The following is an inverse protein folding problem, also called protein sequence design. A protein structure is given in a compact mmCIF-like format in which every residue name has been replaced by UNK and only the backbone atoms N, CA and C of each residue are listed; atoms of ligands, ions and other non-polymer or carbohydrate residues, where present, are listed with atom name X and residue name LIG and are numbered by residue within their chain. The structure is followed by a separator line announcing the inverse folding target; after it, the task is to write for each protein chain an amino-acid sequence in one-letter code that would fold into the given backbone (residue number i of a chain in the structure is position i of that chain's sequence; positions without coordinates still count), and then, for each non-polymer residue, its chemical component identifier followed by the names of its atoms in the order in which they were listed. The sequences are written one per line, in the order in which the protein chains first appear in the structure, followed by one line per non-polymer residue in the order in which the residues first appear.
data_IF_136292948292
#
_entry.id   IF_136292948292
#
_cell.length_a   1.000
_cell.length_b   1.000
_cell.length_c   1.000
_cell.angle_alpha   90.00
_cell.angle_beta   90.00
_cell.angle_gamma   90.00
#
_symmetry.space_group_name_H-M   'P 1'
#
loop_
_entity.id
_entity.type
_entity.pdbx_description
1 polymer ?
#
# COMPACT_ATOMS: atom_id res chain seq x y z
N UNK A 1 17.63 -16.54 45.39
CA UNK A 1 17.98 -17.15 44.01
C UNK A 1 16.94 -18.17 43.48
N UNK A 2 17.25 -19.27 43.48
CA UNK A 2 17.16 -20.73 42.88
C UNK A 2 15.34 -20.77 43.41
N UNK A 3 14.76 -20.12 44.15
CA UNK A 3 13.12 -20.50 44.14
C UNK A 3 12.35 -19.48 42.80
N UNK A 4 12.94 -18.49 42.32
CA UNK A 4 12.36 -17.99 41.27
C UNK A 4 12.71 -18.65 40.35
N UNK A 5 13.79 -19.29 39.53
CA UNK A 5 14.11 -19.55 38.82
C UNK A 5 13.33 -21.11 38.80
N UNK A 6 12.93 -21.55 39.38
CA UNK A 6 11.89 -22.58 39.00
C UNK A 6 10.35 -22.06 39.27
N UNK A 7 10.34 -21.13 39.37
CA UNK A 7 8.84 -20.33 40.12
C UNK A 7 8.42 -19.24 39.03
N UNK A 8 9.53 -18.74 38.47
CA UNK A 8 9.04 -17.12 37.76
C UNK A 8 9.29 -16.04 39.15
N UNK A 9 9.24 -14.80 38.74
CA UNK A 9 9.24 -13.75 39.35
C UNK A 9 10.81 -13.14 39.54
N UNK A 10 11.10 -12.74 38.49
CA UNK A 10 12.25 -12.67 39.17
C UNK A 10 12.47 -10.95 38.52
N UNK A 11 13.71 -9.83 39.11
CA UNK A 11 13.17 -8.59 38.51
C UNK A 11 13.35 -8.60 37.31
N UNK A 12 14.00 -9.01 36.33
CA UNK A 12 14.13 -9.61 34.97
C UNK A 12 12.80 -10.30 34.19
N UNK A 13 11.85 -10.64 34.81
CA UNK A 13 10.96 -11.28 34.50
C UNK A 13 9.70 -9.99 34.13
N UNK A 14 9.80 -9.06 35.55
CA UNK A 14 8.75 -7.96 35.22
C UNK A 14 9.44 -7.18 34.26
N UNK A 15 11.09 -6.91 34.12
CA UNK A 15 10.96 -6.41 32.66
C UNK A 15 10.53 -6.95 31.91
N UNK A 16 10.75 -8.30 31.71
CA UNK A 16 10.45 -8.91 30.25
C UNK A 16 9.06 -8.47 30.19
N UNK A 17 8.35 -8.83 30.64
CA UNK A 17 6.46 -8.87 30.88
C UNK A 17 5.99 -7.06 30.57
N UNK A 18 6.88 -5.98 31.44
CA UNK A 18 6.78 -4.66 30.38
C UNK A 18 7.03 -4.48 29.36
N UNK A 19 8.30 -5.23 28.76
CA UNK A 19 8.82 -5.02 27.41
C UNK A 19 7.70 -5.98 26.31
N UNK A 20 7.14 -6.98 26.99
CA UNK A 20 5.68 -7.31 26.08
C UNK A 20 4.61 -6.73 26.07
N UNK A 21 4.12 -5.88 27.50
CA UNK A 21 2.57 -4.95 26.95
C UNK A 21 3.28 -3.97 26.48
N UNK A 22 3.99 -3.39 26.33
CA UNK A 22 4.37 -1.97 26.03
C UNK A 22 4.81 -2.38 24.44
N UNK A 23 5.31 -3.80 23.68
CA UNK A 23 5.25 -4.27 22.56
C UNK A 23 3.59 -4.09 22.15
N UNK A 24 2.32 -5.00 22.78
CA UNK A 24 1.17 -5.04 22.59
C UNK A 24 -0.07 -3.73 22.10
N UNK A 25 0.91 -2.83 23.32
CA UNK A 25 0.33 -1.38 22.81
C UNK A 25 0.61 -0.56 21.98
N UNK A 26 2.28 -0.50 21.55
CA UNK A 26 2.36 0.02 20.47
C UNK A 26 1.82 -1.07 18.79
N UNK A 27 2.03 -2.32 18.89
CA UNK A 27 0.49 -2.51 18.22
C UNK A 27 -0.56 -2.39 17.88
N UNK A 28 -1.32 -1.74 18.60
CA UNK A 28 -2.57 -1.75 19.02
C UNK A 28 -2.98 -0.21 18.39
N UNK A 29 -1.60 0.64 18.63
CA UNK A 29 -1.36 1.86 18.57
C UNK A 29 -1.27 2.37 17.51
N UNK A 30 -0.15 1.48 16.37
CA UNK A 30 0.13 1.77 15.03
C UNK A 30 -1.27 0.76 14.13
N UNK A 31 -2.00 -0.55 14.60
CA UNK A 31 -3.22 -0.58 13.98
C UNK A 31 -4.34 0.57 13.86
N UNK A 32 -4.47 1.18 14.95
CA UNK A 32 -5.54 2.07 14.94
C UNK A 32 -5.09 2.86 14.66
N UNK A 33 -3.99 3.84 15.14
CA UNK A 33 -3.81 5.64 14.60
C UNK A 33 -4.42 6.06 13.48
N UNK A 34 -4.24 4.63 12.48
CA UNK A 34 -4.21 5.39 10.58
C UNK A 34 -5.76 5.49 10.75
N UNK A 35 -6.70 4.74 11.46
CA UNK A 35 -8.10 4.78 11.12
C UNK A 35 -8.75 6.13 12.12
N UNK A 36 -8.15 6.04 13.42
CA UNK A 36 -8.51 7.30 13.92
C UNK A 36 -8.54 8.43 13.56
N UNK A 37 -6.77 8.93 13.20
CA UNK A 37 -6.14 10.21 12.87
C UNK A 37 -6.44 10.40 11.27
N UNK A 38 -6.68 9.44 10.87
CA UNK A 38 -6.83 9.80 8.91
C UNK A 38 -8.57 9.34 8.53
N UNK A 39 -9.08 9.22 9.06
CA UNK A 39 -10.94 8.83 9.16
C UNK A 39 -11.15 7.67 7.17
N UNK A 40 -9.83 7.06 7.58
CA UNK A 40 -9.73 6.15 6.25
C UNK A 40 -11.20 5.08 6.26
N UNK A 41 -11.72 5.30 5.22
CA UNK A 41 -12.84 4.44 4.67
C UNK A 41 -12.41 2.89 4.75
N UNK A 42 -13.18 2.19 5.22
CA UNK A 42 -13.01 0.61 5.84
C UNK A 42 -12.66 0.03 4.46
N UNK A 43 -10.84 -0.26 4.65
CA UNK A 43 -11.11 -1.43 3.26
C UNK A 43 -11.61 -2.42 3.23
N UNK A 44 -12.05 -2.38 2.07
CA UNK A 44 -12.73 -3.65 1.92
C UNK A 44 -11.98 -5.13 0.92
N UNK A 45 -10.59 -4.89 0.85
CA UNK A 45 -9.95 -5.43 0.21
C UNK A 45 -8.85 -6.66 1.42
N UNK A 46 -8.77 -7.97 0.46
CA UNK A 46 -8.19 -9.10 1.39
C UNK A 46 -6.75 -9.02 1.96
N UNK A 47 -5.94 -7.83 1.63
CA UNK A 47 -4.63 -7.29 2.17
C UNK A 47 -5.24 -7.06 3.62
N UNK A 48 -6.19 -6.19 3.87
CA UNK A 48 -6.53 -5.69 5.56
C UNK A 48 -6.70 -7.12 6.43
N UNK A 49 -7.37 -8.36 5.57
CA UNK A 49 -7.17 -9.04 6.63
C UNK A 49 -6.38 -10.13 7.49
N UNK A 50 -5.39 -10.03 6.08
CA UNK A 50 -3.84 -10.56 6.50
C UNK A 50 -3.54 -9.89 7.64
N UNK A 51 -3.73 -8.57 7.97
CA UNK A 51 -2.72 -7.00 8.54
C UNK A 51 -4.04 -7.55 9.95
N UNK A 52 -4.76 -7.73 10.40
CA UNK A 52 -5.71 -8.04 11.36
C UNK A 52 -5.68 -9.26 11.87
N UNK A 53 -5.43 -10.54 10.78
CA UNK A 53 -4.68 -12.05 11.04
C UNK A 53 -3.06 -12.00 11.91
N UNK A 54 -2.39 -11.05 11.30
CA UNK A 54 -1.12 -10.98 11.70
C UNK A 54 -1.23 -10.25 13.59
N UNK A 55 -1.62 -9.67 13.51
CA UNK A 55 -2.16 -8.69 14.90
C UNK A 55 -2.52 -10.16 16.07
N UNK A 56 -3.43 -10.70 15.39
CA UNK A 56 -4.16 -11.66 16.25
C UNK A 56 -3.22 -12.91 16.54
N UNK A 57 -2.19 -13.04 15.25
CA UNK A 57 -0.96 -14.33 15.56
C UNK A 57 0.01 -13.43 16.61
N UNK A 58 0.86 -12.12 16.13
CA UNK A 58 1.26 -11.72 17.40
C UNK A 58 0.81 -11.33 18.94
N UNK A 59 -0.51 -11.51 19.14
CA UNK A 59 -1.58 -11.72 20.42
C UNK A 59 -0.91 -12.69 21.10
N UNK A 60 -1.31 -13.82 20.10
CA UNK A 60 -1.33 -15.56 20.85
C UNK A 60 0.28 -15.66 20.83
N UNK A 61 1.33 -15.25 20.05
CA UNK A 61 2.42 -15.85 20.28
C UNK A 61 3.09 -15.62 21.50
N UNK A 62 2.95 -13.64 21.59
CA UNK A 62 3.14 -13.37 22.81
C UNK A 62 2.69 -13.81 24.19
N UNK A 63 1.13 -14.00 24.22
CA UNK A 63 0.61 -14.28 25.67
C UNK A 63 0.75 -15.81 25.47
N UNK A 64 1.44 -16.83 24.70
CA UNK A 64 1.79 -17.69 25.11
C UNK A 64 2.99 -18.48 25.57
N UNK A 65 4.00 -17.00 25.40
CA UNK A 65 5.38 -17.19 26.11
C UNK A 65 5.17 -17.01 27.57
N UNK A 66 4.37 -16.06 27.68
CA UNK A 66 3.90 -15.54 29.24
C UNK A 66 3.24 -16.52 29.56
N UNK A 67 2.37 -17.50 29.06
CA UNK A 67 1.32 -18.37 29.90
C UNK A 67 2.49 -19.33 30.19
N UNK A 68 3.12 -19.85 29.49
CA UNK A 68 3.81 -20.80 29.39
C UNK A 68 5.21 -20.96 30.52
N UNK A 69 5.86 -20.00 30.54
CA UNK A 69 7.13 -19.43 31.32
C UNK A 69 6.93 -18.30 32.86
N UNK A 70 6.06 -17.96 33.03
CA UNK A 70 5.76 -16.88 33.41
C UNK A 70 4.32 -17.11 34.53
N UNK A 71 3.55 -17.68 34.10
CA UNK A 71 1.99 -17.75 34.78
C UNK A 71 1.84 -19.36 35.54
N UNK A 72 1.63 -19.72 36.71
CA UNK A 72 1.83 -20.95 37.29
C UNK A 72 0.55 -21.76 37.27
N UNK A 73 0.06 -22.55 36.06
CA UNK A 73 -1.37 -23.31 35.85
C UNK A 73 -1.76 -24.22 37.07
N UNK A 74 -1.99 -24.17 38.45
CA UNK A 74 -2.79 -24.34 39.14
C UNK A 74 -4.33 -24.81 38.17
N UNK A 75 -3.61 -26.80 38.17
CA UNK A 75 -5.23 -27.97 37.03
C UNK A 75 -6.64 -27.44 37.74
N UNK A 76 -7.30 -26.89 36.92
CA UNK A 76 -8.49 -27.11 37.40
C UNK A 76 -9.85 -26.47 36.36
N UNK A 77 -9.01 -25.95 34.66
CA UNK A 77 -9.51 -25.66 33.51
C UNK A 77 -8.82 -26.05 32.41
N UNK A 78 -9.82 -26.31 31.44
CA UNK A 78 -9.11 -26.60 29.94
C UNK A 78 -8.46 -25.74 29.40
N UNK A 79 -8.38 -24.29 29.55
CA UNK A 79 -7.53 -23.27 29.45
C UNK A 79 -6.55 -23.38 29.81
N UNK A 80 -6.40 -24.32 30.89
CA UNK A 80 -4.77 -24.50 31.59
C UNK A 80 -4.10 -25.54 31.11
N UNK A 81 -4.24 -26.23 29.79
CA UNK A 81 -3.61 -27.38 29.39
C UNK A 81 -2.35 -26.66 28.68
N UNK A 82 -1.49 -27.62 29.10
CA UNK A 82 0.44 -27.37 28.45
C UNK A 82 0.08 -26.94 26.89
N UNK A 83 -0.54 -28.26 26.30
CA UNK A 83 -0.94 -28.79 24.45
C UNK A 83 -1.79 -27.44 24.00
N UNK A 84 -2.81 -26.79 24.43
CA UNK A 84 -3.36 -25.30 24.36
C UNK A 84 -2.46 -24.14 24.13
N UNK A 85 -1.59 -24.05 24.71
CA UNK A 85 -0.67 -23.30 24.92
C UNK A 85 0.57 -23.12 23.52
N UNK A 86 1.96 -24.55 24.35
CA UNK A 86 2.94 -24.86 23.88
C UNK A 86 2.68 -25.54 22.66
N UNK A 87 1.64 -25.93 22.06
CA UNK A 87 1.44 -27.02 20.94
C UNK A 87 0.68 -26.12 19.96
N UNK A 88 -0.84 -25.58 20.25
CA UNK A 88 -1.74 -24.89 19.35
C UNK A 88 -1.60 -23.70 19.54
N UNK A 89 -1.44 -22.68 20.42
CA UNK A 89 -1.25 -21.07 20.44
C UNK A 89 0.22 -20.55 20.18
N UNK A 90 1.33 -21.13 20.39
CA UNK A 90 2.67 -21.21 20.27
C UNK A 90 3.02 -20.98 18.65
N UNK A 91 2.60 -22.35 18.53
CA UNK A 91 2.75 -23.04 17.15
C UNK A 91 1.91 -22.19 15.65
N UNK A 92 0.30 -22.89 15.80
CA UNK A 92 0.05 -22.96 14.46
C UNK A 92 -0.71 -21.28 14.72
N UNK A 93 -1.39 -21.09 15.24
CA UNK A 93 -2.12 -19.71 15.73
C UNK A 93 -0.80 -18.27 16.32
N UNK A 94 0.09 -18.69 16.69
CA UNK A 94 1.31 -18.16 16.89
C UNK A 94 2.41 -17.60 15.68
N UNK A 95 3.62 -18.53 16.03
CA UNK A 95 4.39 -18.17 15.15
C UNK A 95 4.27 -18.87 13.96
N UNK A 96 3.78 -19.59 13.29
CA UNK A 96 2.91 -20.16 12.14
C UNK A 96 2.56 -19.22 11.30
N UNK A 97 1.46 -19.13 11.80
CA UNK A 97 0.45 -18.45 11.40
C UNK A 97 1.45 -16.91 10.88
N UNK A 98 1.77 -16.36 12.13
CA UNK A 98 2.27 -15.19 11.59
C UNK A 98 3.72 -15.04 10.57
N UNK A 99 4.32 -15.96 10.63
CA UNK A 99 4.82 -16.07 9.20
C UNK A 99 4.58 -16.70 8.01
N UNK A 100 3.23 -17.42 7.87
CA UNK A 100 2.59 -17.81 6.76
C UNK A 100 1.68 -16.96 5.99
N UNK A 101 1.39 -15.54 7.30
CA UNK A 101 1.14 -14.31 6.39
C UNK A 101 2.05 -13.54 5.45
N UNK A 102 3.42 -13.42 6.11
CA UNK A 102 4.42 -12.56 5.24
C UNK A 102 4.87 -13.49 4.09
N UNK A 103 4.76 -14.77 3.98
CA UNK A 103 4.87 -15.69 3.15
C UNK A 103 4.00 -15.69 2.01
N UNK A 104 2.87 -15.48 2.60
CA UNK A 104 1.66 -14.74 1.90
C UNK A 104 1.98 -13.44 1.09
N UNK A 105 2.48 -12.32 2.26
CA UNK A 105 2.33 -11.46 1.41
C UNK A 105 4.13 -11.01 0.41
N UNK A 106 4.91 -12.04 0.69
CA UNK A 106 5.78 -11.38 -0.09
C UNK A 106 6.07 -12.58 -1.28
N UNK A 107 4.99 -13.23 -1.51
CA UNK A 107 4.47 -14.00 -2.50
C UNK A 107 3.26 -13.07 -3.47
N UNK A 108 2.47 -12.30 -2.84
CA UNK A 108 1.99 -11.25 -3.63
C UNK A 108 2.70 -10.34 -4.50
N UNK A 109 3.93 -10.05 -3.64
CA UNK A 109 5.04 -8.75 -4.29
C UNK A 109 5.98 -9.42 -5.35
N UNK A 110 5.97 -10.52 -5.24
CA UNK A 110 6.78 -11.29 -6.25
C UNK A 110 6.23 -11.55 -7.26
N UNK A 111 4.77 -11.58 -8.05
CA UNK A 111 4.16 -11.82 -9.13
C UNK A 111 3.76 -10.31 -9.32
N UNK A 112 3.44 -9.50 -8.33
CA UNK A 112 3.56 -8.65 -9.00
C UNK A 112 4.47 -7.20 -9.40
N UNK A 113 5.66 -7.47 -8.86
CA UNK A 113 6.94 -7.08 -9.13
C UNK A 113 7.79 -7.34 -10.02
N UNK A 114 7.85 -8.86 -9.97
CA UNK A 114 8.89 -9.60 -10.50
C UNK A 114 8.45 -10.66 -11.41
N UNK A 115 7.25 -10.63 -11.66
CA UNK A 115 6.33 -11.63 -12.49
C UNK A 115 5.68 -10.78 -13.08
N UNK A 116 4.97 -9.33 -12.84
CA UNK A 116 4.76 -8.44 -13.67
C UNK A 116 2.28 -8.86 -13.79
N UNK A 117 2.60 -9.70 -12.74
CA UNK A 117 0.68 -10.65 -12.95
C UNK A 117 0.58 -10.30 -11.54
N UNK A 118 -1.12 -10.28 -11.32
CA UNK A 118 -1.53 -11.40 -10.46
C UNK A 118 -0.89 -12.20 -9.95
N UNK A 119 -1.06 -12.57 -8.58
CA UNK A 119 -1.12 -13.84 -8.01
C UNK A 119 -1.98 -14.50 -8.62
N UNK A 120 -1.82 -16.22 -9.07
CA UNK A 120 -2.53 -17.15 -9.66
C UNK A 120 -3.41 -17.87 -8.46
N UNK A 121 -3.48 -17.62 -7.18
CA UNK A 121 -3.87 -17.82 -5.92
C UNK A 121 -4.08 -16.89 -4.76
N UNK A 122 -5.83 -16.96 -4.60
CA UNK A 122 -6.02 -15.66 -3.99
C UNK A 122 -5.38 -15.76 -1.96
N UNK A 123 -5.27 -14.66 -1.44
CA UNK A 123 -3.99 -15.03 -0.54
C UNK A 123 -4.87 -15.55 0.44
N UNK A 124 -6.16 -15.84 1.07
CA UNK A 124 -7.14 -16.81 2.12
C UNK A 124 -6.26 -17.97 1.77
N UNK A 125 -6.69 -18.43 0.68
CA UNK A 125 -6.19 -20.19 -0.32
C UNK A 125 -4.54 -20.40 0.17
N UNK A 126 -4.22 -19.72 -0.14
CA UNK A 126 -2.49 -19.76 0.07
C UNK A 126 -2.20 -19.70 1.47
N UNK A 127 -2.37 -19.10 2.02
CA UNK A 127 -2.57 -18.67 3.54
C UNK A 127 -2.85 -19.84 4.46
N UNK A 128 -3.70 -20.79 3.61
CA UNK A 128 -4.36 -21.97 4.77
C UNK A 128 -3.71 -23.02 4.40
N UNK A 129 -2.62 -23.04 2.81
CA UNK A 129 -2.22 -24.26 2.26
C UNK A 129 -0.99 -24.14 3.14
N UNK A 130 -0.34 -23.04 2.75
CA UNK A 130 0.93 -22.51 4.22
C UNK A 130 0.55 -23.13 5.56
N UNK A 131 0.08 -22.45 6.32
CA UNK A 131 -0.36 -22.99 7.36
C UNK A 131 -1.00 -24.79 7.89
N UNK A 132 -1.53 -25.31 6.62
CA UNK A 132 -1.25 -27.18 7.03
C UNK A 132 -0.85 -27.59 7.73
N UNK A 133 0.93 -27.73 7.26
CA UNK A 133 1.94 -28.25 7.69
C UNK A 133 2.16 -27.47 9.47
N UNK A 134 1.95 -27.39 9.78
CA UNK A 134 2.10 -26.63 11.42
C UNK A 134 0.67 -26.82 12.10
N UNK A 135 -0.45 -27.06 11.13
CA UNK A 135 -1.56 -27.72 12.22
C UNK A 135 -1.52 -28.96 12.38
N UNK A 136 -0.81 -29.85 11.16
CA UNK A 136 -0.54 -31.45 10.91
C UNK A 136 0.40 -31.68 11.88
N UNK A 137 1.60 -30.90 12.29
CA UNK A 137 2.25 -31.07 13.57
C UNK A 137 1.84 -31.45 14.69
N UNK A 138 0.88 -29.87 15.25
CA UNK A 138 0.47 -29.94 16.53
C UNK A 138 -0.45 -30.96 16.25
N UNK A 139 -1.25 -31.83 15.65
CA UNK A 139 -2.63 -32.87 15.71
C UNK A 139 -1.77 -33.90 15.89
N UNK A 140 -0.48 -33.99 15.59
CA UNK A 140 1.03 -35.71 15.97
C UNK A 140 1.22 -35.43 17.07
N UNK A 141 1.79 -34.08 17.35
CA UNK A 141 1.91 -33.85 18.64
C UNK A 141 1.30 -33.72 19.99
N UNK A 142 0.06 -33.74 19.71
CA UNK A 142 -1.14 -33.71 20.72
C UNK A 142 -1.70 -35.27 20.85
N UNK A 143 -1.62 -36.18 19.41
CA UNK A 143 -2.04 -37.70 19.54
C UNK A 143 -0.49 -38.13 19.97
N UNK A 144 0.45 -37.81 20.36
CA UNK A 144 1.90 -38.35 20.72
C UNK A 144 1.93 -37.83 22.34
N UNK A 145 1.25 -36.85 22.41
CA UNK A 145 1.31 -36.61 24.23
C UNK A 145 3.19 -36.66 24.65
N UNK A 146 4.49 -35.64 24.13
CA UNK A 146 5.53 -36.11 24.55
C UNK A 146 5.41 -34.79 25.68
N UNK A 147 4.32 -33.74 25.86
CA UNK A 147 4.89 -33.02 26.86
C UNK A 147 4.93 -33.48 28.48
N UNK A 148 6.02 -32.49 29.28
CA UNK A 148 5.92 -33.20 30.55
C UNK A 148 5.12 -32.41 31.72
N UNK A 149 5.14 -32.16 32.70
CA UNK A 149 4.34 -31.64 33.93
C UNK A 149 4.46 -30.12 33.92
N UNK A 150 5.79 -29.96 33.52
CA UNK A 150 6.32 -28.25 33.25
C UNK A 150 5.99 -28.20 31.99
N UNK A 151 5.19 -28.67 31.00
CA UNK A 151 5.19 -28.31 29.68
C UNK A 151 6.40 -28.48 28.72
N UNK A 152 7.35 -28.97 29.42
CA UNK A 152 8.55 -29.16 28.66
C UNK A 152 8.64 -29.89 27.52
N UNK A 153 9.47 -29.97 26.06
CA UNK A 153 9.01 -30.85 24.76
C UNK A 153 10.47 -31.74 24.89
N UNK A 154 10.83 -32.82 25.47
CA UNK A 154 11.98 -33.33 25.26
C UNK A 154 12.82 -33.49 24.22
N UNK A 155 14.03 -33.35 24.16
CA UNK A 155 15.16 -33.35 22.74
C UNK A 155 14.92 -33.93 21.42
N UNK A 156 14.29 -35.32 22.11
CA UNK A 156 13.91 -36.06 20.31
C UNK A 156 12.92 -35.38 19.84
N UNK A 157 11.72 -34.67 20.33
CA UNK A 157 10.84 -33.61 20.20
C UNK A 157 10.98 -32.52 19.35
N UNK A 158 12.22 -31.63 20.50
CA UNK A 158 12.57 -30.79 19.99
C UNK A 158 13.11 -30.67 18.47
N UNK A 159 13.80 -31.57 17.86
CA UNK A 159 14.40 -31.75 17.05
C UNK A 159 13.39 -31.29 15.79
N UNK A 160 12.91 -31.91 15.32
CA UNK A 160 11.20 -31.85 14.29
C UNK A 160 10.94 -30.58 14.12
N UNK A 161 10.51 -29.94 15.64
CA UNK A 161 9.68 -28.50 15.79
C UNK A 161 10.73 -27.62 15.46
N UNK A 162 11.68 -26.97 15.63
CA UNK A 162 12.44 -26.32 15.83
C UNK A 162 13.24 -26.86 13.83
N UNK A 163 13.28 -28.16 13.56
CA UNK A 163 13.14 -27.96 11.60
C UNK A 163 12.09 -27.40 10.94
N UNK A 164 11.25 -27.50 11.69
CA UNK A 164 9.54 -27.08 11.04
C UNK A 164 9.81 -25.11 10.97
N UNK A 165 10.15 -24.81 12.40
CA UNK A 165 10.76 -23.53 12.63
C UNK A 165 11.35 -23.08 11.71
N UNK A 166 12.67 -23.71 11.75
CA UNK A 166 13.66 -22.86 10.66
C UNK A 166 13.20 -22.89 9.18
N UNK A 167 12.86 -24.30 8.62
CA UNK A 167 12.20 -24.33 7.65
C UNK A 167 11.66 -22.85 6.87
N UNK A 168 10.61 -22.39 7.51
CA UNK A 168 9.28 -21.33 7.46
C UNK A 168 10.47 -20.09 7.53
N UNK A 169 11.61 -20.11 8.43
CA UNK A 169 12.63 -19.04 8.05
C UNK A 169 13.56 -19.07 7.08
N UNK A 170 13.77 -20.13 5.97
CA UNK A 170 14.80 -20.37 5.32
C UNK A 170 13.73 -19.60 3.69
N UNK A 171 12.17 -20.73 4.27
CA UNK A 171 11.54 -19.72 2.95
C UNK A 171 11.12 -18.68 3.10
N UNK A 172 10.82 -17.77 4.01
CA UNK A 172 10.89 -16.16 3.80
C UNK A 172 12.57 -15.66 3.28
N UNK A 173 13.31 -15.96 4.08
CA UNK A 173 14.64 -15.48 2.95
C UNK A 173 14.96 -15.53 2.06
N UNK A 174 14.17 -16.92 1.51
CA UNK A 174 14.69 -16.86 -0.05
C UNK A 174 13.64 -16.55 -1.11
N UNK A 175 12.35 -16.49 -0.35
CA UNK A 175 11.03 -15.43 -0.77
C UNK A 175 11.97 -13.91 -1.28
N UNK A 176 12.43 -13.58 -0.33
CA UNK A 176 13.14 -11.99 -0.02
C UNK A 176 13.77 -11.69 -0.89
N UNK A 177 15.23 -12.89 -1.46
CA UNK A 177 15.77 -12.92 -2.33
C UNK A 177 15.51 -13.02 -3.66
N UNK A 178 14.68 -13.35 -4.42
CA UNK A 178 13.94 -13.60 -4.96
C UNK A 178 13.01 -12.20 -5.52
N UNK A 179 12.70 -11.45 -4.53
CA UNK A 179 12.26 -9.83 -4.83
C UNK A 179 13.52 -8.97 -4.79
N UNK A 180 14.68 -9.10 -4.59
CA UNK A 180 15.63 -8.23 -4.11
C UNK A 180 16.40 -7.47 -5.56
N UNK A 181 16.24 -8.44 -7.10
CA UNK A 181 16.70 -7.47 -7.87
C UNK A 181 15.51 -6.62 -8.56
N UNK A 182 14.26 -5.92 -8.02
CA UNK A 182 13.46 -5.04 -8.25
C UNK A 182 13.82 -3.53 -7.55
N UNK A 183 14.27 -3.02 -8.92
CA UNK A 183 14.49 -1.46 -8.53
C UNK A 183 13.52 -0.81 -7.86
N UNK A 184 12.92 -0.85 -6.57
CA UNK A 184 11.91 0.00 -6.31
C UNK A 184 12.34 1.29 -6.25
N UNK A 185 11.58 2.39 -6.72
CA UNK A 185 12.05 3.57 -7.18
C UNK A 185 11.97 3.92 -5.90
N UNK A 186 11.97 3.89 -5.06
CA UNK A 186 11.92 4.59 -3.02
C UNK A 186 12.77 3.96 -2.36
N UNK A 187 13.20 4.30 -1.07
CA UNK A 187 13.72 3.55 0.24
C UNK A 187 13.37 2.62 0.57
N UNK A 188 11.94 2.18 0.74
CA UNK A 188 10.90 0.92 0.66
C UNK A 188 11.93 -0.21 0.81
N UNK A 189 12.91 -0.93 -0.02
CA UNK A 189 13.42 -2.15 -0.15
C UNK A 189 14.72 -2.06 0.77
N UNK A 190 15.20 -0.51 1.12
CA UNK A 190 16.25 -0.75 2.21
C UNK A 190 15.59 -0.77 3.46
N UNK A 191 14.20 -0.40 4.01
CA UNK A 191 13.91 -0.74 5.18
C UNK A 191 12.99 -2.02 5.25
N UNK A 192 12.17 -2.57 4.02
CA UNK A 192 12.57 -3.66 3.74
C UNK A 192 13.37 -4.99 4.20
N UNK A 193 14.59 -4.92 3.81
CA UNK A 193 15.71 -5.75 4.10
C UNK A 193 16.58 -5.10 5.56
N UNK A 194 16.44 -4.37 5.99
CA UNK A 194 16.59 -3.76 7.49
C UNK A 194 15.63 -4.52 8.21
N UNK A 195 14.63 -4.24 7.85
CA UNK A 195 12.75 -5.35 8.59
C UNK A 195 13.64 -7.37 9.04
N UNK A 196 13.95 -7.50 7.89
CA UNK A 196 14.37 -9.10 7.36
C UNK A 196 15.26 -9.33 8.28
N UNK A 197 16.52 -8.50 8.15
CA UNK A 197 17.45 -8.72 8.81
C UNK A 197 17.16 -8.95 10.04
N UNK A 198 16.86 -7.79 10.72
CA UNK A 198 16.23 -7.81 12.29
C UNK A 198 15.50 -8.64 12.65
N UNK A 199 14.52 -9.13 11.79
CA UNK A 199 13.73 -10.39 11.92
C UNK A 199 14.16 -11.73 12.20
N UNK A 200 15.32 -11.55 11.29
CA UNK A 200 16.43 -13.31 11.07
C UNK A 200 17.04 -13.34 11.95
N UNK A 201 18.06 -12.28 12.63
CA UNK A 201 18.58 -11.89 13.61
C UNK A 201 17.79 -12.58 15.00
N UNK A 202 16.73 -11.97 15.15
CA UNK A 202 15.89 -11.93 16.04
C UNK A 202 15.39 -13.36 16.30
N UNK A 203 14.88 -14.09 14.94
CA UNK A 203 14.93 -15.52 15.41
C UNK A 203 15.32 -16.39 15.90
N UNK A 204 16.81 -16.00 15.46
CA UNK A 204 18.23 -16.93 14.76
C UNK A 204 18.16 -17.11 16.33
N UNK A 205 18.04 -15.28 17.32
CA UNK A 205 18.66 -15.66 19.05
C UNK A 205 16.73 -16.28 19.83
N UNK A 206 16.01 -15.87 19.50
CA UNK A 206 14.94 -16.73 19.78
C UNK A 206 15.03 -18.68 20.37
N UNK A 207 15.51 -18.91 18.96
CA UNK A 207 15.37 -20.57 18.33
C UNK A 207 16.69 -20.82 19.18
N UNK A 208 18.12 -19.98 19.81
CA UNK A 208 18.92 -20.98 20.77
C UNK A 208 18.14 -20.37 22.04
N UNK A 209 17.57 -19.22 22.51
CA UNK A 209 17.40 -19.09 23.75
C UNK A 209 15.99 -20.39 24.05
N UNK A 210 14.85 -20.93 23.03
CA UNK A 210 14.15 -21.86 23.27
C UNK A 210 14.82 -23.08 23.17
N UNK A 211 16.02 -23.40 22.40
CA UNK A 211 16.61 -24.76 22.94
C UNK A 211 17.40 -24.63 24.23
N UNK A 212 18.05 -23.34 24.67
CA UNK A 212 18.62 -23.22 26.11
C UNK A 212 17.35 -23.56 27.06
N UNK A 213 16.27 -23.20 27.00
CA UNK A 213 15.53 -23.03 28.11
C UNK A 213 14.82 -24.87 28.11
N UNK A 214 14.68 -25.58 27.16
CA UNK A 214 14.30 -26.98 27.14
C UNK A 214 15.16 -27.65 27.23
N UNK A 215 16.61 -27.80 27.16
CA UNK A 215 17.97 -28.69 27.33
C UNK A 215 18.34 -28.69 28.70
N UNK A 216 18.30 -27.52 29.19
CA UNK A 216 19.22 -27.42 30.73
C UNK A 216 18.90 -26.51 31.42
N UNK A 217 17.77 -27.64 32.28
CA UNK A 217 16.64 -27.27 33.50
C UNK A 217 17.93 -27.19 34.58
N UNK A 218 19.37 -27.65 34.71
CA UNK A 218 20.53 -28.08 35.84
C UNK A 218 20.58 -26.64 36.33
N UNK A 219 20.91 -25.24 35.47
CA UNK A 219 21.46 -24.65 35.53
C UNK A 219 20.41 -22.96 35.66
N UNK A 220 20.34 -22.86 36.85
CA UNK A 220 19.23 -21.74 37.69
C UNK A 220 19.47 -20.35 36.71
N UNK A 221 20.80 -19.87 36.80
CA UNK A 221 21.20 -18.58 35.97
C UNK A 221 20.40 -18.45 34.56
N UNK A 222 20.73 -19.73 33.83
CA UNK A 222 20.46 -20.14 32.43
C UNK A 222 18.95 -19.88 32.28
N UNK A 223 18.17 -20.80 33.28
CA UNK A 223 16.91 -20.69 32.87
C UNK A 223 15.97 -19.21 32.68
N UNK A 224 16.89 -18.20 34.02
CA UNK A 224 16.34 -17.28 33.86
C UNK A 224 16.49 -15.79 32.81
N UNK A 225 17.87 -16.56 32.21
CA UNK A 225 18.28 -15.48 30.89
C UNK A 225 17.90 -16.28 29.60
N UNK A 226 17.20 -17.84 29.47
CA UNK A 226 16.69 -17.93 28.30
C UNK A 226 15.21 -17.43 28.59
N UNK A 227 14.78 -17.43 29.36
CA UNK A 227 13.62 -16.62 29.28
C UNK A 227 12.68 -15.46 29.13
N UNK A 228 14.08 -14.76 29.52
CA UNK A 228 14.20 -13.30 29.29
C UNK A 228 14.64 -12.93 28.07
N UNK A 229 15.14 -13.45 27.48
CA UNK A 229 15.67 -13.88 26.13
C UNK A 229 14.57 -14.23 24.79
N UNK A 230 13.27 -15.09 25.31
CA UNK A 230 12.36 -15.57 24.65
C UNK A 230 11.55 -14.47 25.08
N UNK A 231 11.32 -13.95 25.86
CA UNK A 231 9.77 -13.06 25.73
C UNK A 231 10.56 -11.43 24.80
N UNK A 232 11.84 -10.88 25.32
CA UNK A 232 12.28 -10.23 24.66
C UNK A 232 12.60 -9.93 23.13
N UNK A 233 12.81 -10.91 22.42
CA UNK A 233 13.43 -11.50 20.80
C UNK A 233 11.31 -11.59 20.59
N UNK A 234 10.67 -12.63 21.08
CA UNK A 234 9.37 -12.22 20.67
C UNK A 234 8.65 -10.75 20.49
N UNK A 235 9.12 -10.58 21.45
CA UNK A 235 8.74 -8.67 21.35
C UNK A 235 8.73 -7.74 20.29
N UNK A 236 10.32 -7.77 20.13
CA UNK A 236 11.20 -7.57 18.95
C UNK A 236 10.88 -8.16 17.60
N UNK A 237 10.91 -9.48 17.85
CA UNK A 237 10.11 -10.38 16.36
C UNK A 237 8.61 -9.16 15.69
N UNK A 238 8.01 -9.68 16.94
CA UNK A 238 6.45 -8.98 16.78
C UNK A 238 6.52 -7.23 16.10
N UNK A 239 7.01 -6.87 16.80
CA UNK A 239 7.23 -4.80 16.11
C UNK A 239 8.10 -5.08 14.91
N UNK A 240 8.97 -6.01 14.70
CA UNK A 240 10.19 -6.09 13.47
C UNK A 240 8.69 -6.18 12.34
N UNK A 241 8.22 -7.38 12.48
CA UNK A 241 6.96 -7.76 11.56
C UNK A 241 5.93 -6.90 11.55
N UNK A 242 5.48 -6.43 12.28
CA UNK A 242 4.35 -5.50 12.13
C UNK A 242 4.72 -4.21 11.30
N UNK A 243 5.86 -3.58 11.76
CA UNK A 243 6.13 -2.14 10.93
C UNK A 243 6.58 -2.60 9.62
N UNK A 244 6.94 -4.30 9.09
CA UNK A 244 7.01 -4.05 8.07
C UNK A 244 5.55 -4.81 7.00
N UNK A 245 4.58 -4.94 7.72
CA UNK A 245 3.23 -5.16 7.35
C UNK A 245 2.54 -3.52 6.84
N UNK A 246 3.13 -2.61 7.10
CA UNK A 246 3.21 -1.14 8.02
C UNK A 246 3.39 -0.47 6.70
N UNK A 247 5.09 -1.06 5.66
CA UNK A 247 6.05 -0.38 5.04
C UNK A 247 6.17 -0.15 3.64
N UNK A 248 4.57 0.58 3.44
CA UNK A 248 4.20 1.82 2.16
C UNK A 248 3.77 1.19 0.83
N UNK A 249 3.39 -0.47 0.69
CA UNK A 249 2.28 -0.68 -0.36
C UNK A 249 0.88 -0.32 -0.20
N UNK A 250 1.10 0.20 1.73
CA UNK A 250 -0.85 0.19 1.99
C UNK A 250 -0.47 1.80 2.28
N UNK A 251 0.85 2.08 2.99
CA UNK A 251 0.71 3.49 3.24
C UNK A 251 1.17 4.47 2.05
N UNK A 252 1.52 4.13 1.09
CA UNK A 252 1.57 5.15 -0.45
C UNK A 252 0.17 5.17 -0.82
N UNK A 253 -0.47 4.07 -0.36
CA UNK A 253 -1.96 4.39 -1.21
C UNK A 253 -2.91 5.31 0.16
N UNK A 254 -2.30 5.48 1.58
CA UNK A 254 -3.02 6.23 2.48
C UNK A 254 -1.99 7.36 2.11
N UNK A 255 -1.04 8.07 2.02
CA UNK A 255 -0.29 9.05 1.77
C UNK A 255 0.10 9.43 0.82
N UNK A 256 -0.06 8.75 -0.39
CA UNK A 256 -0.68 9.62 -1.39
C UNK A 256 -1.79 10.55 -1.38
N UNK A 257 -2.61 10.40 -0.47
CA UNK A 257 -3.93 11.38 0.10
C UNK A 257 -3.53 12.29 0.89
N UNK A 258 -1.99 12.20 1.36
CA UNK A 258 -2.25 13.58 2.60
C UNK A 258 -0.70 14.05 2.40
N UNK A 259 0.10 13.37 2.05
CA UNK A 259 1.63 13.69 1.76
C UNK A 259 1.66 15.73 0.87
N UNK A 260 0.90 15.71 -0.14
CA UNK A 260 0.56 16.51 -0.82
C UNK A 260 -1.32 16.90 -0.55
N UNK A 261 -1.64 17.96 -0.09
CA UNK A 261 -3.04 18.58 0.06
C UNK A 261 -3.03 19.48 -1.48
N UNK A 262 -2.55 18.77 -2.82
CA UNK A 262 -2.91 19.17 -3.63
C UNK A 262 -3.90 18.00 -3.89
N UNK A 263 -5.37 18.74 -4.29
CA UNK A 263 -6.37 17.99 -4.79
C UNK A 263 -5.65 17.57 -5.60
N UNK A 264 -6.05 15.60 -5.89
CA UNK A 264 -5.01 15.36 -6.62
C UNK A 264 -6.41 14.57 -7.47
N UNK A 265 -7.27 15.23 -8.45
CA UNK A 265 -8.33 15.06 -9.65
C UNK A 265 -8.60 13.57 -9.65
N UNK A 266 -7.39 13.06 -10.14
CA UNK A 266 -7.46 11.96 -11.15
C UNK A 266 -6.32 10.74 -10.02
N UNK A 267 -6.86 9.29 -10.45
CA UNK A 267 -5.47 8.69 -10.37
C UNK A 267 -4.26 8.58 -10.92
N UNK A 268 -3.93 9.23 -11.81
CA UNK A 268 -2.99 9.30 -12.65
C UNK A 268 -2.19 10.15 -12.06
N UNK A 269 -2.89 11.26 -11.27
CA UNK A 269 -2.07 12.50 -10.53
C UNK A 269 -1.13 12.03 -9.65
N UNK A 270 -2.06 11.12 -8.87
CA UNK A 270 -1.11 10.18 -7.83
C UNK A 270 -0.14 8.96 -8.07
N UNK A 271 -0.50 9.13 -9.38
CA UNK A 271 0.74 7.75 -9.41
C UNK A 271 1.73 8.61 -9.85
N UNK A 272 1.75 9.97 -9.87
CA UNK A 272 2.92 10.54 -10.46
C UNK A 272 3.01 10.83 -12.18
N UNK A 273 1.95 10.59 -12.97
CA UNK A 273 1.79 10.65 -14.13
C UNK A 273 1.79 12.16 -13.86
N UNK A 274 2.37 13.01 -14.51
CA UNK A 274 2.26 14.21 -14.68
C UNK A 274 1.59 14.52 -16.20
N UNK A 275 0.38 14.76 -16.51
CA UNK A 275 0.15 15.66 -17.69
C UNK A 275 1.65 16.39 -18.25
N UNK A 276 1.96 16.24 -19.22
CA UNK A 276 3.22 16.76 -19.16
C UNK A 276 3.21 18.60 -18.90
N UNK A 277 4.34 18.74 -18.29
CA UNK A 277 4.53 20.04 -17.20
C UNK A 277 5.61 21.03 -18.81
N UNK A 278 5.28 20.49 -20.17
CA UNK A 278 6.16 21.05 -20.73
C UNK A 278 5.28 22.57 -21.17
N UNK A 279 5.57 23.67 -20.20
CA UNK A 279 5.29 24.95 -20.58
C UNK A 279 4.08 25.14 -21.87
N UNK A 280 3.24 25.82 -20.98
CA UNK A 280 2.84 26.19 -21.79
C UNK A 280 2.71 26.41 -23.76
N UNK A 281 2.66 25.41 -24.39
CA UNK A 281 2.59 25.35 -25.76
C UNK A 281 1.12 25.42 -26.15
N UNK A 282 0.51 26.64 -25.95
CA UNK A 282 -0.48 27.04 -26.99
C UNK A 282 -0.84 25.41 -27.85
N UNK A 283 -1.82 25.23 -27.60
CA UNK A 283 -2.86 24.00 -28.50
C UNK A 283 -2.78 24.85 -29.79
N UNK A 284 -2.44 24.31 -30.70
CA UNK A 284 -3.10 24.71 -32.12
C UNK A 284 -4.21 25.24 -32.04
N UNK A 285 -4.99 26.02 -32.41
CA UNK A 285 -6.22 26.07 -32.50
C UNK A 285 -6.71 25.52 -33.60
N UNK A 286 -7.24 24.17 -33.18
CA UNK A 286 -7.87 22.73 -33.92
C UNK A 286 -9.37 23.38 -34.07
N UNK A 287 -9.41 24.07 -35.25
CA UNK A 287 -10.96 24.33 -35.63
C UNK A 287 -11.72 23.17 -35.52
N UNK A 288 -12.63 22.71 -34.64
CA UNK A 288 -13.24 21.27 -34.27
C UNK A 288 -14.18 20.90 -35.16
N UNK A 289 -14.13 20.44 -36.76
CA UNK A 289 -14.67 19.62 -37.46
C UNK A 289 -15.74 18.74 -36.48
N UNK A 290 -17.41 19.14 -37.27
CA UNK A 290 -17.60 18.25 -36.68
C UNK A 290 -18.12 16.71 -37.58
N UNK A 291 -17.42 16.93 -38.68
CA UNK A 291 -17.25 15.64 -39.21
C UNK A 291 -16.53 14.47 -38.70
N UNK A 292 -15.31 15.19 -38.07
CA UNK A 292 -14.38 13.85 -37.83
C UNK A 292 -14.99 13.00 -36.70
N UNK A 293 -14.41 11.96 -36.99
CA UNK A 293 -14.88 10.76 -36.33
C UNK A 293 -14.67 11.22 -34.65
N UNK A 294 -15.45 10.85 -33.54
CA UNK A 294 -15.63 10.59 -32.43
C UNK A 294 -14.30 10.21 -31.70
N UNK A 295 -13.59 9.45 -32.02
CA UNK A 295 -12.45 8.74 -31.48
C UNK A 295 -11.10 10.02 -31.87
N UNK A 296 -10.88 10.46 -32.80
CA UNK A 296 -10.28 11.99 -32.65
C UNK A 296 -10.26 13.28 -32.35
N UNK A 297 -11.89 13.43 -32.01
CA UNK A 297 -11.87 14.93 -31.75
C UNK A 297 -12.31 14.46 -29.80
N UNK A 298 -12.29 13.65 -29.49
CA UNK A 298 -12.01 12.66 -27.98
C UNK A 298 -10.27 13.33 -27.82
N UNK A 299 -9.79 13.15 -28.58
CA UNK A 299 -7.87 13.28 -27.97
C UNK A 299 -8.19 14.85 -27.31
N UNK A 300 -8.77 15.73 -28.49
CA UNK A 300 -8.45 17.16 -28.05
C UNK A 300 -9.30 17.40 -26.14
N UNK A 301 -8.85 18.15 -25.87
CA UNK A 301 -8.57 18.47 -24.12
C UNK A 301 -9.88 18.87 -24.10
N UNK A 302 -10.16 20.01 -24.99
CA UNK A 302 -10.69 20.69 -24.47
C UNK A 302 -12.52 20.43 -25.19
N UNK A 303 -12.57 19.67 -26.31
CA UNK A 303 -14.06 18.91 -26.86
C UNK A 303 -14.16 17.69 -25.67
N UNK A 304 -13.22 16.53 -25.01
CA UNK A 304 -13.54 15.80 -24.20
C UNK A 304 -14.24 16.73 -23.28
N UNK A 305 -14.07 17.48 -22.60
CA UNK A 305 -14.12 18.02 -21.38
C UNK A 305 -15.50 18.59 -21.84
N UNK A 306 -15.96 19.57 -22.39
CA UNK A 306 -16.85 19.40 -23.09
C UNK A 306 -18.27 18.46 -23.14
N UNK A 307 -17.54 17.55 -23.71
CA UNK A 307 -19.04 16.61 -23.90
C UNK A 307 -18.92 15.41 -23.22
N UNK A 308 -17.82 15.71 -21.75
CA UNK A 308 -18.00 14.91 -20.58
C UNK A 308 -19.19 15.60 -19.72
N UNK A 309 -18.77 16.85 -19.90
CA UNK A 309 -19.81 17.69 -18.85
C UNK A 309 -21.41 17.73 -19.63
N UNK A 310 -21.50 17.46 -21.11
CA UNK A 310 -22.89 17.26 -21.60
C UNK A 310 -23.14 15.25 -20.61
N UNK A 311 -22.38 14.59 -20.96
CA UNK A 311 -23.01 13.28 -20.94
C UNK A 311 -23.04 12.79 -19.08
N UNK A 312 -22.57 14.08 -18.18
CA UNK A 312 -22.65 14.15 -17.34
C UNK A 312 -23.93 14.64 -16.87
N UNK A 313 -24.50 15.44 -17.57
CA UNK A 313 -26.01 16.19 -17.59
C UNK A 313 -27.13 15.04 -18.28
N UNK A 314 -26.20 14.14 -18.95
CA UNK A 314 -27.48 13.05 -19.00
C UNK A 314 -27.22 11.74 -18.47
N UNK A 315 -26.44 11.56 -17.45
CA UNK A 315 -26.29 10.51 -16.33
C UNK A 315 -25.95 9.65 -17.27
N UNK A 316 -24.84 9.86 -18.18
CA UNK A 316 -24.38 8.73 -19.05
C UNK A 316 -22.91 9.26 -19.52
N UNK A 317 -22.16 9.83 -18.06
CA UNK A 317 -20.65 10.20 -18.17
C UNK A 317 -19.77 9.18 -18.19
N UNK A 318 -19.95 8.15 -17.30
CA UNK A 318 -19.64 6.91 -17.54
C UNK A 318 -18.62 6.52 -18.27
N UNK A 319 -19.51 6.44 -19.53
CA UNK A 319 -18.46 6.47 -20.98
C UNK A 319 -17.03 6.88 -21.02
N UNK A 320 -17.21 8.30 -21.02
CA UNK A 320 -16.40 9.34 -21.33
C UNK A 320 -15.44 9.34 -20.41
N UNK A 321 -15.67 9.19 -18.91
CA UNK A 321 -14.71 9.19 -17.77
C UNK A 321 -13.74 8.32 -17.79
N UNK A 322 -14.40 7.10 -18.19
CA UNK A 322 -13.73 5.55 -18.62
C UNK A 322 -12.82 5.90 -19.64
N UNK A 323 -12.80 6.42 -20.86
CA UNK A 323 -12.02 6.78 -22.01
C UNK A 323 -11.26 7.60 -22.10
N UNK A 324 -11.19 8.54 -20.86
CA UNK A 324 -10.08 9.65 -20.46
C UNK A 324 -8.94 8.53 -19.39
N UNK A 325 -9.40 7.80 -18.49
CA UNK A 325 -8.91 7.14 -17.62
C UNK A 325 -8.05 6.02 -18.47
N UNK A 326 -8.82 5.31 -19.29
CA UNK A 326 -7.50 4.59 -20.52
C UNK A 326 -7.01 5.43 -20.63
N UNK A 327 -6.87 6.51 -21.16
CA UNK A 327 -6.15 7.65 -22.09
C UNK A 327 -5.27 7.55 -21.34
N UNK A 328 -4.84 7.79 -19.91
CA UNK A 328 -4.21 7.95 -18.95
C UNK A 328 -3.66 6.65 -18.34
N UNK A 329 -4.32 5.62 -18.58
CA UNK A 329 -3.40 4.31 -18.62
C UNK A 329 -2.39 4.30 -20.02
N UNK A 330 -2.72 4.24 -20.83
CA UNK A 330 -1.89 3.87 -22.20
C UNK A 330 -0.54 5.53 -22.17
N UNK A 331 -0.89 6.15 -21.73
CA UNK A 331 0.33 7.16 -21.09
C UNK A 331 1.38 6.75 -20.29
N UNK A 332 0.81 5.51 -19.72
CA UNK A 332 2.66 4.92 -18.87
C UNK A 332 3.00 4.19 -19.56
N UNK A 333 4.53 4.01 -19.55
CA UNK A 333 5.90 3.55 -20.35
C UNK A 333 5.00 2.42 -19.92
N UNK A 334 5.52 1.17 -21.30
CA UNK A 334 5.25 -0.36 -20.82
C UNK A 334 6.71 -1.04 -20.07
N UNK A 335 7.88 -0.34 -19.49
CA UNK A 335 9.17 -0.17 -18.93
C UNK A 335 8.31 -0.22 -16.81
N UNK A 336 7.39 0.40 -17.13
CA UNK A 336 6.62 0.79 -15.60
C UNK A 336 5.18 0.16 -15.79
N UNK A 337 5.25 -1.59 -15.31
CA UNK A 337 4.01 -2.35 -15.21
C UNK A 337 3.97 -2.58 -14.13
N UNK A 338 4.43 -1.83 -12.75
CA UNK A 338 3.58 -1.64 -11.75
C UNK A 338 2.96 -0.46 -11.69
N UNK A 339 3.27 0.68 -12.10
CA UNK A 339 2.16 1.62 -12.37
C UNK A 339 0.38 1.38 -13.45
N UNK A 340 1.33 0.60 -13.99
CA UNK A 340 -0.18 -0.15 -15.31
C UNK A 340 -1.19 -1.11 -14.31
N UNK A 341 -0.37 -2.11 -13.30
CA UNK A 341 -1.31 -2.91 -12.50
C UNK A 341 -2.54 -2.24 -11.63
N UNK A 342 -1.59 -0.96 -10.93
CA UNK A 342 -2.23 -0.51 -10.47
C UNK A 342 -2.97 0.45 -10.48
N UNK A 343 -3.17 1.42 -12.15
CA UNK A 343 -3.56 2.16 -12.96
C UNK A 343 -5.11 0.82 -13.29
N UNK A 344 -4.62 -0.37 -13.49
CA UNK A 344 -5.70 -1.51 -14.00
C UNK A 344 -6.46 -1.47 -13.25
N UNK A 345 -6.14 -1.86 -11.91
CA UNK A 345 -7.06 -2.30 -10.56
C UNK A 345 -8.51 -1.49 -10.61
N UNK A 346 -8.02 0.15 -10.50
CA UNK A 346 -8.19 1.80 -10.30
C UNK A 346 -9.72 1.65 -11.41
N UNK A 347 -9.17 1.10 -12.56
CA UNK A 347 -10.00 1.36 -14.21
C UNK A 347 -11.07 0.28 -13.49
N UNK A 348 -10.68 -1.16 -13.18
CA UNK A 348 -11.67 -2.47 -13.18
C UNK A 348 -12.53 -2.35 -11.98
N UNK A 349 -12.12 -1.29 -10.76
CA UNK A 349 -12.96 -1.39 -9.69
C UNK A 349 -13.77 -0.40 -10.04
N UNK A 350 -13.80 0.64 -10.33
CA UNK A 350 -14.22 2.02 -10.67
C UNK A 350 -14.98 1.73 -12.00
N UNK A 351 -14.97 1.11 -12.96
CA UNK A 351 -15.88 1.13 -14.16
C UNK A 351 -15.92 -0.37 -14.00
N UNK A 352 -15.16 -1.43 -14.30
CA UNK A 352 -15.64 -2.88 -14.99
C UNK A 352 -16.35 -3.93 -14.65
N UNK A 353 -16.17 -3.80 -12.79
CA UNK A 353 -16.69 -4.55 -11.63
C UNK A 353 -18.39 -4.40 -11.83
N UNK A 354 -18.82 -5.35 -11.53
CA UNK A 354 -20.20 -5.55 -11.33
C UNK A 354 -20.82 -4.92 -9.60
N UNK A 355 -21.70 -3.76 -9.92
CA UNK A 355 -21.96 -2.57 -8.82
C UNK A 355 -20.65 -1.64 -8.72
N UNK A 356 -20.14 -1.19 -9.73
CA UNK A 356 -18.77 -0.39 -9.68
C UNK A 356 -19.41 0.58 -9.62
N UNK A 357 -18.90 2.17 -8.48
CA UNK A 357 -19.49 3.18 -8.45
C UNK A 357 -19.93 3.78 -10.02
N UNK A 358 -19.18 4.07 -10.96
CA UNK A 358 -19.78 3.91 -12.58
C UNK A 358 -19.21 2.97 -13.38
N UNK A 359 -20.12 2.11 -12.71
CA UNK A 359 -20.07 1.14 -13.62
C UNK A 359 -20.57 1.12 -15.29
N UNK A 360 -19.86 0.77 -16.16
CA UNK A 360 -19.47 1.27 -17.68
C UNK A 360 -20.85 -0.42 -18.62
N UNK A 361 -21.58 0.64 -19.34
CA UNK A 361 -22.39 -0.42 -19.41
C UNK A 361 -21.40 -1.48 -20.93
N UNK A 362 -20.88 -2.43 -20.58
CA UNK A 362 -20.27 -3.38 -21.48
C UNK A 362 -20.96 -4.79 -21.67
N UNK A 363 -20.71 -5.18 -22.69
CA UNK A 363 -21.33 -6.55 -23.05
C UNK A 363 -20.55 -7.85 -21.65
N UNK A 364 -21.25 -8.35 -20.84
CA UNK A 364 -21.01 -9.64 -20.48
C UNK A 364 -19.50 -10.04 -20.76
N UNK A 365 -19.66 -10.62 -22.02
CA UNK A 365 -18.33 -11.21 -22.94
C UNK A 365 -16.47 -10.49 -22.27
N UNK A 366 -17.11 -9.33 -22.74
CA UNK A 366 -15.91 -8.27 -22.17
C UNK A 366 -15.28 -7.95 -21.09
N UNK A 367 -16.34 -8.25 -20.29
CA UNK A 367 -16.41 -8.05 -18.60
C UNK A 367 -15.42 -9.35 -18.49
N UNK A 368 -15.91 -10.50 -18.25
CA UNK A 368 -15.25 -11.35 -18.05
C UNK A 368 -13.94 -11.56 -18.64
N UNK A 369 -14.40 -11.03 -19.82
CA UNK A 369 -12.48 -10.97 -20.54
C UNK A 369 -11.38 -10.22 -19.88
N UNK A 370 -11.81 -9.26 -19.10
CA UNK A 370 -11.03 -8.64 -18.02
C UNK A 370 -11.15 -8.62 -17.28
N UNK A 371 -11.93 -9.23 -16.44
CA UNK A 371 -11.70 -10.04 -14.78
C UNK A 371 -11.30 -11.23 -14.60
N UNK A 372 -10.98 -12.21 -15.96
CA UNK A 372 -9.99 -13.50 -15.93
C UNK A 372 -8.96 -13.29 -16.26
N UNK A 373 -8.33 -12.13 -16.56
CA UNK A 373 -7.38 -11.53 -17.32
C UNK A 373 -6.12 -12.00 -15.64
N UNK A 374 -4.88 -12.61 -16.05
CA UNK A 374 -4.01 -12.69 -15.10
C UNK A 374 -2.93 -11.42 -15.17
N UNK A 375 -2.92 -10.70 -16.51
CA UNK A 375 -1.61 -9.77 -16.96
C UNK A 375 -2.07 -8.12 -16.91
N UNK A 376 -2.35 -7.72 -15.77
CA UNK A 376 -2.91 -6.22 -16.05
C UNK A 376 -1.88 -5.25 -16.36
N UNK A 377 -0.94 -5.75 -16.65
CA UNK A 377 0.32 -4.81 -17.09
C UNK A 377 0.06 -4.57 -19.07
N UNK A 378 -0.37 -5.67 -19.23
CA UNK A 378 -0.75 -5.48 -20.80
C UNK A 378 -1.25 -4.08 -21.71
N UNK A 379 -0.84 -3.46 -22.91
CA UNK A 379 -1.26 -2.66 -23.54
C UNK A 379 -2.74 -2.90 -23.74
N UNK A 380 -3.21 -3.71 -24.74
CA UNK A 380 -4.61 -3.55 -25.02
C UNK A 380 -5.52 -3.84 -24.07
N UNK A 381 -5.21 -4.27 -22.99
CA UNK A 381 -6.16 -4.75 -21.51
C UNK A 381 -7.79 -4.01 -22.13
N UNK A 382 -7.79 -2.89 -22.22
CA UNK A 382 -8.83 -2.04 -22.39
C UNK A 382 -9.55 -2.12 -23.78
N UNK A 383 -8.94 -2.25 -24.92
CA UNK A 383 -8.83 -1.99 -26.17
C UNK A 383 -10.36 -2.36 -26.76
N UNK A 384 -10.74 -3.69 -26.40
CA UNK A 384 -12.40 -4.19 -26.74
C UNK A 384 -13.04 -3.15 -26.06
N UNK A 385 -13.28 -2.86 -24.52
CA UNK A 385 -14.25 -2.22 -24.06
C UNK A 385 -13.72 -0.77 -24.60
N UNK A 386 -13.54 0.16 -24.70
CA UNK A 386 -12.98 1.40 -25.24
C UNK A 386 -13.56 1.03 -27.26
N UNK A 387 -13.94 0.02 -27.63
CA UNK A 387 -14.56 -0.60 -28.95
C UNK A 387 -15.90 -0.18 -28.83
N UNK A 388 -16.58 -0.82 -27.56
CA UNK A 388 -17.97 -1.01 -27.33
C UNK A 388 -18.22 0.02 -27.16
N UNK A 389 -17.91 0.94 -26.13
CA UNK A 389 -17.87 2.40 -25.41
C UNK A 389 -17.85 3.52 -26.22
N UNK A 390 -17.07 3.29 -27.11
CA UNK A 390 -16.81 4.33 -28.34
C UNK A 390 -18.17 4.33 -29.18
N UNK A 391 -18.71 2.54 -29.59
CA UNK A 391 -20.05 2.68 -30.21
C UNK A 391 -21.19 3.13 -29.70
N UNK A 392 -21.37 3.31 -28.54
CA UNK A 392 -22.41 3.84 -27.72
C UNK A 392 -22.12 5.15 -27.44
N UNK A 393 -21.25 5.42 -27.27
CA UNK A 393 -21.30 6.81 -26.93
C UNK A 393 -21.40 7.62 -28.75
N UNK A 394 -21.26 7.13 -29.74
CA UNK A 394 -21.48 7.70 -30.50
C UNK A 394 -22.98 7.61 -31.51
N UNK A 395 -23.44 6.38 -30.67
CA UNK A 395 -25.02 6.07 -31.09
C UNK A 395 -25.62 7.24 -30.15
N UNK A 396 -25.42 6.92 -29.02
CA UNK A 396 -26.59 7.61 -27.93
C UNK A 396 -26.34 9.18 -27.59
N UNK A 397 -25.17 9.49 -27.71
CA UNK A 397 -24.50 11.04 -27.15
C UNK A 397 -24.14 12.15 -28.01
N UNK A 398 -23.40 11.49 -29.06
CA UNK A 398 -22.65 12.28 -30.25
C UNK A 398 -23.93 13.43 -30.90
N UNK A 399 -24.68 12.46 -31.54
CA UNK A 399 -25.83 13.22 -32.37
C UNK A 399 -26.75 14.60 -31.46
N UNK A 400 -26.88 14.36 -30.31
CA UNK A 400 -27.34 15.34 -29.38
C UNK A 400 -26.43 15.96 -28.74
N UNK A 401 -25.49 15.85 -28.49
CA UNK A 401 -24.34 16.65 -28.49
C UNK A 401 -24.08 17.84 -29.37
N UNK A 402 -24.62 17.94 -30.37
CA UNK A 402 -23.89 18.59 -31.76
C UNK A 402 -25.05 19.96 -31.54
N UNK A 403 -26.38 19.17 -30.43
CA UNK A 403 -27.52 20.63 -30.92
C UNK A 403 -27.74 20.98 -29.17
N UNK A 404 -26.81 20.59 -28.27
CA UNK A 404 -26.47 20.83 -26.96
C UNK A 404 -25.99 22.56 -26.63
N UNK A 405 -26.34 22.92 -25.60
CA UNK A 405 -25.84 24.10 -25.19
C UNK A 405 -24.06 24.00 -24.68
N UNK A 406 -23.38 22.79 -24.35
CA UNK A 406 -22.23 22.70 -24.20
C UNK A 406 -21.25 22.39 -25.42
N UNK A 407 -21.86 22.18 -26.60
CA UNK A 407 -20.95 22.49 -28.14
C UNK A 407 -21.36 24.39 -28.69
N UNK A 408 -22.60 24.33 -27.98
CA UNK A 408 -22.65 25.63 -28.19
C UNK A 408 -21.80 26.72 -27.56
N UNK A 409 -21.60 26.31 -26.35
CA UNK A 409 -20.45 27.03 -25.69
C UNK A 409 -19.12 26.93 -26.27
N UNK A 410 -18.92 25.67 -26.44
CA UNK A 410 -17.50 25.22 -26.70
C UNK A 410 -17.33 26.18 -27.69
N UNK A 411 -18.35 25.92 -29.06
CA UNK A 411 -17.86 26.70 -29.81
C UNK A 411 -17.61 28.41 -30.03
N UNK A 412 -18.34 29.07 -29.13
CA UNK A 412 -18.58 30.36 -29.20
C UNK A 412 -17.07 30.52 -27.91
N UNK A 413 -16.75 29.96 -27.09
CA UNK A 413 -14.93 29.86 -26.58
C UNK A 413 -14.30 29.88 -27.68
N UNK A 414 -14.10 29.27 -28.60
CA UNK A 414 -13.18 28.80 -29.45
C UNK A 414 -13.14 30.32 -30.25
N UNK A 415 -14.51 30.66 -31.02
CA UNK A 415 -14.43 31.84 -31.70
C UNK A 415 -14.01 33.19 -31.24
N UNK A 416 -14.45 32.69 -29.97
CA UNK A 416 -13.94 34.57 -29.37
C UNK A 416 -12.37 34.83 -29.22
N UNK A 417 -11.51 33.47 -29.04
CA UNK A 417 -10.39 33.36 -29.02
C UNK A 417 -9.67 33.64 -30.32
N UNK A 418 -10.12 33.32 -31.30
CA UNK A 418 -10.07 33.81 -32.53
C UNK A 418 -9.81 35.29 -32.80
N UNK A 419 -10.77 35.74 -32.60
CA UNK A 419 -10.77 37.14 -32.65
C UNK A 419 -10.04 38.36 -32.26
N UNK A 420 -9.75 37.63 -30.65
CA UNK A 420 -8.60 37.76 -29.67
C UNK A 420 -7.24 37.86 -30.43
N UNK A 421 -6.63 36.64 -30.83
CA UNK A 421 -5.59 36.76 -31.75
C UNK A 421 -5.53 37.47 -33.16
N UNK A 422 -6.51 37.57 -33.88
CA UNK A 422 -6.63 38.42 -34.80
C UNK A 422 -6.41 39.75 -34.05
N UNK A 423 -7.00 40.35 -33.37
CA UNK A 423 -6.59 41.82 -32.78
C UNK A 423 -5.16 42.02 -32.11
N UNK A 424 -4.89 41.19 -31.46
CA UNK A 424 -3.40 41.41 -30.80
C UNK A 424 -2.16 40.76 -32.38
N UNK A 425 -2.43 40.29 -33.61
CA UNK A 425 -1.87 40.23 -34.74
C UNK A 425 -2.52 41.88 -35.24
N UNK A 426 -2.94 42.33 -35.61
CA UNK A 426 -3.38 43.55 -35.70
C UNK A 426 -3.25 44.90 -35.26
N UNK A 427 -2.80 44.56 -33.98
CA UNK A 427 -2.54 45.95 -33.07
C UNK A 427 -0.69 45.82 -32.76
N UNK A 428 0.36 45.16 -33.81
CA UNK A 428 1.60 45.35 -34.13
C UNK A 428 2.07 46.68 -33.88
N UNK A 429 2.13 47.36 -32.91
CA UNK A 429 2.60 48.72 -32.44
C UNK A 429 4.15 48.79 -32.19
N UNK A 430 4.77 49.17 -33.77
CA UNK A 430 6.33 49.49 -33.36
C UNK A 430 6.79 50.08 -32.53
N UNK A 431 7.29 49.78 -31.61
CA UNK A 431 7.66 50.19 -30.30
C UNK A 431 9.90 50.53 -30.70
N UNK A 432 9.38 51.75 -30.54
CA UNK A 432 10.90 52.42 -31.00
C UNK A 432 10.94 53.22 -29.11
N UNK A 433 11.92 53.31 -28.70
CA UNK A 433 12.51 53.58 -27.36
C UNK A 433 12.65 55.09 -27.28
N UNK A 434 11.32 55.32 -26.36
CA UNK A 434 11.69 56.99 -25.85
C UNK A 434 11.02 57.27 -24.78
N UNK A 435 12.08 57.89 -23.52
CA UNK A 435 11.81 57.74 -22.12
C UNK A 435 11.15 59.63 -21.90
N UNK A 436 10.13 59.03 -20.98
CA UNK A 436 9.53 60.49 -20.28
C UNK A 436 8.25 60.14 -19.26
N UNK A 437 8.83 60.05 -18.15
CA UNK A 437 9.03 60.77 -16.87
C UNK A 437 7.67 61.88 -16.76
N UNK A 438 6.78 61.91 -15.69
CA UNK A 438 6.51 62.71 -14.64
C UNK A 438 5.50 61.97 -13.89
N UNK A 439 6.28 62.76 -12.68
CA UNK A 439 5.19 61.96 -11.29
C UNK A 439 4.01 62.92 -10.94
N UNK A 440 2.60 63.20 -10.89
CA UNK A 440 2.03 63.63 -9.58
C UNK A 440 1.33 62.51 -8.68
N UNK A 441 1.85 63.64 -7.52
CA UNK A 441 1.39 63.00 -6.00
C UNK A 441 -0.26 63.48 -6.10
N UNK A 442 -0.72 63.02 -5.04
CA UNK A 442 -1.47 63.42 -3.83
C UNK A 442 -1.85 62.59 -2.82
N UNK A 443 -1.37 62.72 -1.20
CA UNK A 443 -1.80 61.71 -0.09
C UNK A 443 -2.47 62.91 0.45
N UNK A 444 -3.66 62.33 1.54
CA UNK A 444 -3.72 62.74 2.83
C UNK A 444 -4.59 61.93 3.20
N UNK A 445 -3.85 60.74 4.34
CA UNK A 445 -4.04 60.74 6.05
C UNK A 445 -2.55 59.32 6.38
N UNK A 446 -1.52 60.52 6.68
CA UNK A 446 -0.87 59.99 8.32
C UNK A 446 -1.24 58.74 8.64
N UNK A 447 -0.01 58.03 8.99
CA UNK A 447 0.46 57.75 9.76
C UNK A 447 0.35 56.87 11.17
N UNK A 448 0.99 55.67 12.09
CA UNK A 448 2.54 55.49 11.49
C UNK A 448 2.59 53.87 12.12
N UNK A 449 3.74 53.24 12.66
CA UNK A 449 5.22 53.53 12.56
C UNK A 449 5.81 52.56 12.36
N UNK A 450 7.21 52.31 12.26
CA UNK A 450 8.68 51.48 11.74
C UNK A 450 9.34 51.71 12.98
N UNK A 451 10.05 50.31 13.20
CA UNK A 451 11.71 50.66 12.61
C UNK A 451 11.99 49.30 12.41
N UNK A 452 13.31 48.90 11.79
CA UNK A 452 14.35 50.00 10.67
C UNK A 452 14.96 48.87 10.38
N UNK A 453 15.82 48.82 9.20
CA UNK A 453 17.31 48.96 8.96
C UNK A 453 18.09 47.18 9.12
N UNK A 454 18.95 46.90 8.59
CA UNK A 454 20.13 47.43 7.15
C UNK A 454 20.33 46.53 6.30
N UNK A 455 20.68 46.99 5.34
CA UNK A 455 22.06 47.65 4.30
C UNK A 455 23.06 46.56 4.41
N UNK A 456 23.24 46.43 2.61
CA UNK A 456 24.63 45.86 2.43
C UNK A 456 25.06 44.83 2.63
N UNK A 457 25.34 43.99 1.35
CA UNK A 457 26.53 44.40 0.43
C UNK A 457 27.17 43.99 -0.87
N UNK A 458 27.76 44.12 -1.52
CA UNK A 458 27.64 43.50 -3.42
C UNK A 458 29.37 43.03 -2.91
N UNK A 459 29.30 42.21 -3.80
CA UNK A 459 30.05 42.06 -5.17
C UNK A 459 30.53 40.85 -5.57
N UNK A 460 30.88 40.33 -6.83
CA UNK A 460 30.75 39.18 -8.08
C UNK A 460 31.57 38.59 -8.04
N UNK A 461 31.99 37.47 -8.63
CA UNK A 461 32.49 36.77 -9.27
C UNK A 461 33.94 36.33 -9.02
N UNK A 462 33.81 34.68 -8.71
CA UNK A 462 34.58 33.60 -9.69
C UNK A 462 35.93 33.29 -9.29
N UNK A 463 36.00 31.95 -9.59
CA UNK A 463 37.64 31.27 -9.57
C UNK A 463 38.08 31.06 -8.31
N UNK A 464 37.68 29.83 -7.42
CA UNK A 464 38.48 28.55 -7.96
C UNK A 464 38.13 27.35 -8.08
#
# INVERSE_FOLDING_TARGET
MAACASKGGCPSDYVALSIAVVSMISLLLKVTLPYLIHKIPRPKGSSFWLVAIQVIASFNLLLSIIALNFLKFRKRHWWRSCYLWAVWIEGPLGFGLLLSCRITQIFQLYYIFVKRRLPPIRSYIFLSLILLPWIASAAFIHIRKPLNYRCHMGTVWIIPVMGLHALYVVSLIAFTGAVRHVEFRFHELKDLWRGILVSAASIGIWVAAYVMNEVREDISWLEIASRFLLLVMTSVLVLAFFSFSISQPLISLMSLRKKDHKEYKTMSQALGIHDSGILLQREPISIIDPNEPLDKLLLNRRFRQSFMEFADSCLAGESVHFYDEVQQFDKIPIQDPVRRIYMARHIIEKYIAAGAPMEVNISHRIRQEILSTNDLSHTNLFKNTLGELMQLMKLNLAKDYWSSIYFMKLKDEVSMRTVDHELEHASGWNFSPRLSSVHCSDDPFQHEHSPRYSACHSHDSKLQ
#
